data_IF_217257122580
#
_entry.id   IF_217257122580
#
_cell.length_a   1.000
_cell.length_b   1.000
_cell.length_c   1.000
_cell.angle_alpha   90.00
_cell.angle_beta   90.00
_cell.angle_gamma   90.00
#
_symmetry.space_group_name_H-M   'P 1'
#
loop_
_entity.id
_entity.type
_entity.pdbx_description
1 polymer ?
#
# COMPACT_ATOMS: atom_id res chain seq x y z
N UNK A 1 -15.61 9.57 6.01
CA UNK A 1 -14.83 8.67 6.43
C UNK A 1 -14.96 8.11 7.99
N UNK A 2 -15.42 7.07 7.95
CA UNK A 2 -15.58 5.94 9.23
C UNK A 2 -14.10 6.70 10.32
N UNK A 3 -14.54 7.18 11.51
CA UNK A 3 -12.99 7.81 12.48
C UNK A 3 -12.31 6.74 12.65
N UNK A 4 -12.43 5.06 12.55
CA UNK A 4 -11.93 4.21 12.81
C UNK A 4 -10.64 4.07 11.31
N UNK A 5 -10.77 4.73 10.80
CA UNK A 5 -9.88 4.41 9.48
C UNK A 5 -9.25 5.57 9.24
N UNK A 6 -9.33 6.65 10.18
CA UNK A 6 -7.96 7.16 10.26
C UNK A 6 -6.50 6.89 11.15
N UNK A 7 -6.91 5.73 11.42
CA UNK A 7 -5.52 5.08 11.74
C UNK A 7 -5.37 3.36 11.27
N UNK A 8 -4.23 2.88 11.77
CA UNK A 8 -3.47 1.71 11.56
C UNK A 8 -4.15 0.65 12.19
N UNK A 9 -4.99 -0.89 12.29
CA UNK A 9 -4.93 -1.64 12.95
C UNK A 9 -3.75 -2.25 13.23
N UNK A 10 -4.11 -2.35 14.38
CA UNK A 10 -3.13 -3.96 14.80
C UNK A 10 -3.49 -5.19 15.03
N UNK A 11 -3.42 -6.40 14.81
CA UNK A 11 -3.39 -7.23 14.87
C UNK A 11 -2.48 -8.10 15.27
N UNK A 12 -1.94 -8.21 16.44
CA UNK A 12 -1.00 -8.98 17.64
C UNK A 12 -1.41 -10.78 17.47
N UNK A 13 -0.88 -11.69 16.86
CA UNK A 13 -1.04 -12.84 17.39
C UNK A 13 0.39 -13.60 18.13
N UNK A 14 0.38 -14.41 17.71
CA UNK A 14 1.37 -15.64 18.88
C UNK A 14 3.09 -15.08 18.47
N UNK A 15 2.53 -15.64 16.48
CA UNK A 15 4.09 -15.66 16.14
C UNK A 15 4.33 -14.60 14.83
N UNK A 16 3.02 -13.21 14.88
CA UNK A 16 3.40 -12.61 13.94
C UNK A 16 2.39 -11.08 14.53
N UNK A 17 2.52 -9.92 14.18
CA UNK A 17 2.36 -8.42 14.56
C UNK A 17 1.97 -8.42 12.82
N UNK A 18 0.28 -7.63 12.72
CA UNK A 18 0.16 -7.47 10.84
C UNK A 18 -0.54 -6.12 11.40
N UNK A 19 0.12 -4.90 10.80
CA UNK A 19 -0.37 -3.62 10.64
C UNK A 19 -1.57 -3.42 9.36
N UNK A 20 -2.56 -2.69 9.37
CA UNK A 20 -3.46 -2.59 8.12
C UNK A 20 -3.47 -1.15 8.53
N UNK A 21 -3.48 -0.68 7.25
CA UNK A 21 -4.47 0.86 7.23
C UNK A 21 -5.37 0.66 5.77
N UNK A 22 -6.32 1.46 5.65
CA UNK A 22 -7.13 1.61 4.52
C UNK A 22 -8.08 2.59 4.54
N UNK A 23 -8.56 3.17 3.31
CA UNK A 23 -8.77 5.25 3.54
C UNK A 23 -10.22 4.79 2.18
N UNK A 24 -10.58 3.46 1.67
CA UNK A 24 -11.76 3.23 0.97
C UNK A 24 -11.42 3.29 -0.71
N UNK A 25 -9.97 3.82 -0.76
CA UNK A 25 -9.60 3.24 -2.33
C UNK A 25 -8.32 2.09 -2.47
N UNK A 26 -7.60 2.25 -1.30
CA UNK A 26 -6.19 1.58 -1.23
C UNK A 26 -6.02 0.93 -0.02
N UNK A 27 -5.80 0.25 0.31
CA UNK A 27 -5.11 -0.45 1.47
C UNK A 27 -4.06 -1.18 1.82
N UNK A 28 -3.07 -0.77 2.73
CA UNK A 28 -1.66 -1.37 2.90
C UNK A 28 -1.69 -2.22 4.23
N UNK A 29 -0.64 -2.83 4.01
CA UNK A 29 -0.53 -4.57 5.35
C UNK A 29 0.77 -4.52 5.47
N UNK A 30 1.48 -4.69 6.56
CA UNK A 30 2.64 -5.18 6.68
C UNK A 30 2.50 -6.26 7.74
N UNK A 31 3.66 -6.91 7.37
CA UNK A 31 3.27 -8.37 8.96
C UNK A 31 4.64 -8.54 8.63
N UNK A 32 5.33 -8.79 10.42
CA UNK A 32 6.61 -8.98 10.67
C UNK A 32 6.18 -10.06 11.56
N UNK A 33 6.85 -10.68 11.61
CA UNK A 33 7.00 -12.74 12.12
C UNK A 33 7.88 -12.13 13.78
N UNK A 34 7.08 -12.86 14.71
CA UNK A 34 7.64 -12.45 15.89
C UNK A 34 9.15 -13.60 15.91
N UNK A 35 10.21 -13.01 16.33
CA UNK A 35 11.18 -14.04 16.85
C UNK A 35 11.30 -14.58 18.50
N UNK A 36 9.69 -14.97 18.98
CA UNK A 36 9.50 -15.97 20.17
C UNK A 36 8.35 -15.46 20.17
N UNK A 37 7.47 -16.52 20.77
CA UNK A 37 5.91 -16.58 21.11
C UNK A 37 5.75 -14.95 21.60
N UNK A 38 4.53 -14.86 21.33
CA UNK A 38 3.94 -13.33 22.16
C UNK A 38 2.94 -13.79 23.57
N UNK A 39 2.78 -15.33 22.95
CA UNK A 39 1.46 -15.44 24.21
C UNK A 39 0.36 -14.84 24.40
N UNK A 40 -0.02 -13.91 23.80
CA UNK A 40 -1.31 -12.87 23.31
C UNK A 40 -1.81 -12.77 21.89
N UNK A 41 -3.24 -12.58 22.09
CA UNK A 41 -3.85 -12.54 20.59
C UNK A 41 -4.42 -10.94 21.17
N UNK A 42 -4.03 -9.79 20.80
CA UNK A 42 -4.37 -8.30 20.41
C UNK A 42 -5.41 -7.71 19.57
N UNK A 43 -5.95 -6.74 19.45
CA UNK A 43 -6.99 -6.37 18.31
C UNK A 43 -7.07 -4.79 18.78
N UNK A 44 -6.34 -3.90 17.88
CA UNK A 44 -6.65 -2.06 18.81
C UNK A 44 -5.95 -1.40 17.69
N UNK A 45 -6.58 -0.48 17.55
CA UNK A 45 -6.55 0.73 16.45
C UNK A 45 -5.46 2.23 17.00
N UNK A 46 -4.67 2.08 16.02
CA UNK A 46 -3.65 3.32 16.82
C UNK A 46 -3.87 4.45 16.23
N UNK A 47 -4.30 5.83 16.29
CA UNK A 47 -4.29 6.81 14.89
C UNK A 47 -3.05 7.30 14.54
N UNK A 48 -3.06 7.27 13.00
CA UNK A 48 -2.00 7.66 12.21
C UNK A 48 -1.09 9.02 12.41
N UNK A 49 -2.29 10.14 13.36
CA UNK A 49 -1.18 11.00 13.38
C UNK A 49 0.02 10.39 14.58
N UNK A 50 -0.76 9.97 15.69
CA UNK A 50 0.48 9.34 16.35
C UNK A 50 1.40 8.30 16.12
N UNK A 51 1.31 7.72 15.17
CA UNK A 51 2.19 6.96 14.18
C UNK A 51 3.28 7.74 13.51
N UNK A 52 2.51 8.39 12.80
CA UNK A 52 3.93 9.40 12.49
C UNK A 52 4.23 10.59 13.02
N UNK A 53 4.01 10.89 14.54
CA UNK A 53 4.47 11.44 15.38
C UNK A 53 5.63 10.86 16.48
N UNK A 54 5.43 9.22 16.46
CA UNK A 54 6.22 8.45 16.76
C UNK A 54 7.29 8.26 16.14
N UNK A 55 7.27 8.04 14.76
CA UNK A 55 8.08 7.88 13.36
C UNK A 55 8.83 9.05 13.47
N UNK A 56 8.81 10.49 13.12
CA UNK A 56 9.46 11.64 13.42
C UNK A 56 10.24 11.40 15.27
N UNK A 57 9.53 11.02 16.25
CA UNK A 57 10.92 10.76 17.18
C UNK A 57 12.11 9.98 17.32
N UNK A 58 11.70 8.91 16.68
CA UNK A 58 12.43 7.31 15.92
C UNK A 58 13.47 8.09 14.96
N UNK A 59 12.90 8.44 14.14
CA UNK A 59 14.11 9.26 13.46
C UNK A 59 14.32 8.15 12.57
N UNK A 60 16.10 8.31 11.48
CA UNK A 60 16.28 6.78 11.05
C UNK A 60 17.52 6.45 12.25
N UNK A 61 17.37 5.58 13.04
CA UNK A 61 17.98 5.32 13.37
C UNK A 61 17.50 3.74 13.81
N UNK A 62 18.61 2.87 14.43
CA UNK A 62 18.38 1.61 15.48
C UNK A 62 17.94 1.34 16.66
N UNK A 63 17.15 2.73 17.33
CA UNK A 63 16.89 2.42 18.42
C UNK A 63 15.51 2.16 18.17
N UNK A 64 15.14 1.27 19.99
CA UNK A 64 13.79 0.38 19.48
C UNK A 64 12.60 0.84 20.29
N UNK A 65 11.84 1.31 19.32
CA UNK A 65 11.01 1.67 19.98
C UNK A 65 9.84 0.45 20.72
N UNK A 66 9.52 0.89 22.34
CA UNK A 66 8.89 -0.01 22.73
C UNK A 66 7.69 0.45 22.88
N UNK A 67 6.31 -0.37 22.86
CA UNK A 67 5.22 0.03 23.30
C UNK A 67 4.61 -0.45 24.51
N UNK A 68 3.86 0.27 25.41
CA UNK A 68 2.31 -0.55 26.12
C UNK A 68 1.20 -0.13 25.66
N UNK A 69 0.66 -1.37 25.56
CA UNK A 69 -1.17 -1.41 25.65
C UNK A 69 -2.16 -1.59 26.87
N UNK A 70 -2.29 0.11 26.68
CA UNK A 70 -3.43 -0.08 27.79
C UNK A 70 -5.12 -0.33 27.32
N UNK A 71 -5.84 -0.29 28.32
CA UNK A 71 -7.00 -0.60 27.80
C UNK A 71 -8.06 0.27 27.35
N UNK A 72 -7.37 1.75 26.55
CA UNK A 72 -7.68 2.73 25.83
C UNK A 72 -6.96 3.39 25.48
N UNK A 73 -5.68 3.38 25.76
CA UNK A 73 -4.13 4.14 25.48
C UNK A 73 -2.97 3.31 24.93
N UNK A 74 -2.06 3.75 24.06
CA UNK A 74 -1.02 3.31 24.05
C UNK A 74 0.26 4.01 23.70
N UNK A 75 1.33 3.71 25.06
CA UNK A 75 2.24 4.77 25.43
C UNK A 75 3.61 4.39 24.18
N UNK A 76 3.81 4.76 23.47
CA UNK A 76 5.15 4.43 22.69
C UNK A 76 6.56 5.14 23.77
N UNK A 77 7.93 4.44 23.69
CA UNK A 77 9.25 4.91 24.65
C UNK A 77 10.23 4.64 23.66
N UNK A 78 10.35 5.62 23.26
CA UNK A 78 11.37 5.93 22.15
C UNK A 78 13.01 6.62 22.91
N UNK A 79 14.10 6.56 23.12
CA UNK A 79 15.28 6.93 23.89
C UNK A 79 13.83 7.38 25.61
N UNK A 80 15.00 8.27 25.58
CA UNK A 80 14.08 9.32 27.01
C UNK A 80 12.53 9.89 26.17
N UNK A 81 12.01 9.89 25.38
CA UNK A 81 10.80 10.45 24.68
C UNK A 81 10.06 9.14 25.35
N UNK A 82 8.24 9.80 25.69
CA UNK A 82 7.07 8.72 25.90
C UNK A 82 6.43 9.98 25.56
N UNK A 83 5.12 9.00 24.22
CA UNK A 83 4.21 9.21 23.74
C UNK A 83 2.88 9.04 24.13
N UNK A 84 2.32 9.35 24.17
CA UNK A 84 0.87 8.82 25.39
C UNK A 84 -0.08 9.11 23.83
N UNK A 85 -1.46 8.31 22.98
CA UNK A 85 -2.17 8.63 22.21
C UNK A 85 -3.48 7.54 22.98
N UNK A 86 -4.54 7.69 22.67
CA UNK A 86 -5.42 7.21 23.10
C UNK A 86 -5.66 6.25 21.37
N UNK A 87 -6.33 5.30 22.09
CA UNK A 87 -7.25 4.32 20.98
C UNK A 87 -8.02 4.74 20.42
N UNK A 88 -8.20 4.63 18.86
CA UNK A 88 -9.59 4.58 18.18
C UNK A 88 -10.51 3.65 18.44
N UNK A 89 -11.63 3.77 19.21
CA UNK A 89 -13.06 2.67 19.52
C UNK A 89 -13.83 2.52 18.12
N UNK A 90 -14.13 1.61 18.30
CA UNK A 90 -15.00 0.80 16.86
C UNK A 90 -14.49 -0.32 16.26
N UNK A 91 -15.19 -1.06 15.23
CA UNK A 91 -15.28 -2.42 14.36
C UNK A 91 -14.30 -1.74 13.13
N UNK A 92 -13.06 -2.45 13.03
CA UNK A 92 -12.09 -2.17 11.54
C UNK A 92 -13.03 -3.00 10.73
N UNK A 93 -12.47 -2.35 9.60
CA UNK A 93 -12.75 -3.77 8.14
C UNK A 93 -12.26 -4.84 8.31
N UNK A 94 -13.01 -5.70 8.27
CA UNK A 94 -12.67 -7.10 7.49
C UNK A 94 -11.85 -7.20 6.61
N UNK A 95 -10.49 -6.63 6.50
CA UNK A 95 -9.43 -6.89 5.44
C UNK A 95 -9.34 -7.73 4.73
N UNK A 96 -9.11 -8.83 5.58
CA UNK A 96 -8.95 -10.90 4.66
C UNK A 96 -9.98 -10.85 3.35
N UNK A 97 -11.29 -9.69 3.56
CA UNK A 97 -12.22 -9.93 2.66
C UNK A 97 -12.48 -8.84 1.37
N UNK A 98 -11.48 -8.11 1.95
CA UNK A 98 -11.39 -6.96 0.97
C UNK A 98 -9.92 -6.91 -0.17
N UNK A 99 -9.22 -7.93 0.54
CA UNK A 99 -8.18 -8.58 -0.64
C UNK A 99 -8.57 -8.99 -1.55
N UNK A 100 -8.37 -9.32 -3.02
CA UNK A 100 -8.79 -10.48 -3.60
C UNK A 100 -7.94 -11.56 -3.24
N UNK A 101 -8.45 -12.58 -3.64
CA UNK A 101 -7.56 -14.05 -3.71
C UNK A 101 -7.63 -14.63 -5.16
N UNK A 102 -6.35 -15.53 -5.36
CA UNK A 102 -6.20 -16.33 -6.46
C UNK A 102 -6.16 -15.09 -7.57
N UNK A 103 -5.31 -14.13 -7.96
CA UNK A 103 -5.00 -13.56 -8.89
C UNK A 103 -4.47 -14.25 -9.67
N UNK A 104 -4.65 -14.44 -10.93
CA UNK A 104 -4.68 -15.21 -12.49
C UNK A 104 -3.21 -15.07 -12.78
N UNK A 105 -2.80 -13.51 -12.72
CA UNK A 105 -2.27 -13.22 -13.90
C UNK A 105 -0.86 -12.63 -12.46
N UNK A 106 0.42 -12.80 -12.88
CA UNK A 106 1.16 -12.34 -11.85
C UNK A 106 2.50 -11.99 -12.58
N UNK A 107 2.88 -10.57 -12.48
CA UNK A 107 3.89 -10.22 -12.89
C UNK A 107 4.53 -9.75 -12.36
N UNK A 108 6.42 -10.26 -12.26
CA UNK A 108 7.49 -9.42 -11.54
C UNK A 108 8.22 -7.96 -11.90
N UNK A 109 8.11 -6.83 -10.97
CA UNK A 109 8.38 -6.00 -11.67
C UNK A 109 9.58 -5.31 -10.84
N UNK A 110 10.64 -4.13 -11.61
CA UNK A 110 11.59 -3.82 -10.90
C UNK A 110 10.86 -2.59 -10.31
N UNK A 111 10.86 -2.12 -9.13
CA UNK A 111 9.93 -1.08 -8.03
C UNK A 111 10.44 0.19 -8.15
N UNK A 112 11.51 0.45 -8.61
CA UNK A 112 12.49 1.95 -8.79
C UNK A 112 12.16 2.49 -10.50
N UNK A 113 11.93 1.51 -11.34
CA UNK A 113 11.93 1.42 -12.91
C UNK A 113 10.53 2.05 -12.99
N UNK A 114 9.66 1.00 -11.97
CA UNK A 114 8.20 1.09 -12.46
C UNK A 114 7.79 2.84 -11.83
N UNK A 115 8.17 2.78 -10.80
CA UNK A 115 8.04 4.07 -9.90
C UNK A 115 8.46 5.36 -10.88
N UNK A 116 9.83 5.44 -11.59
CA UNK A 116 10.43 6.70 -11.93
C UNK A 116 9.23 6.64 -13.42
N UNK A 117 8.93 5.79 -14.12
CA UNK A 117 8.01 5.80 -15.19
C UNK A 117 6.54 6.06 -15.05
N UNK A 118 5.93 5.82 -13.89
CA UNK A 118 4.79 6.72 -13.73
C UNK A 118 4.71 7.79 -13.05
N UNK A 119 6.21 8.64 -12.25
CA UNK A 119 6.37 9.41 -12.04
C UNK A 119 6.47 10.38 -13.52
N UNK A 120 6.91 10.44 -14.32
CA UNK A 120 7.44 10.84 -15.40
C UNK A 120 6.15 10.75 -16.46
N UNK A 121 5.03 10.31 -16.11
CA UNK A 121 3.59 10.21 -17.51
C UNK A 121 2.50 10.99 -15.91
N UNK A 122 3.13 11.08 -14.91
CA UNK A 122 1.98 12.03 -13.78
C UNK A 122 2.38 13.14 -14.19
N UNK A 123 3.74 13.93 -14.10
CA UNK A 123 4.09 15.04 -14.28
C UNK A 123 3.00 16.45 -14.63
N UNK A 124 2.19 15.55 -16.06
CA UNK A 124 1.06 16.20 -16.43
C UNK A 124 -0.55 16.01 -15.97
N UNK A 125 -0.55 15.25 -15.11
CA UNK A 125 -1.92 15.13 -14.29
C UNK A 125 -1.82 16.16 -12.98
N UNK A 126 -2.60 16.97 -13.26
CA UNK A 126 -2.72 18.12 -12.10
C UNK A 126 -4.00 17.41 -11.18
N UNK A 127 -3.88 18.06 -10.02
CA UNK A 127 -4.88 17.35 -8.89
C UNK A 127 -6.14 18.00 -8.82
N UNK A 128 -6.53 18.75 -9.74
CA UNK A 128 -8.13 19.20 -10.05
C UNK A 128 -8.87 18.39 -10.93
N UNK A 129 -7.44 17.96 -12.25
CA UNK A 129 -8.53 17.25 -12.95
C UNK A 129 -8.86 15.53 -12.61
N UNK A 130 -7.58 15.13 -12.15
CA UNK A 130 -7.36 13.73 -11.15
C UNK A 130 -7.59 12.63 -12.29
N UNK A 131 -6.97 13.15 -13.67
CA UNK A 131 -6.87 11.89 -14.68
C UNK A 131 -6.25 10.81 -14.26
N UNK A 132 -6.77 9.81 -14.34
CA UNK A 132 -6.06 8.44 -14.05
C UNK A 132 -4.72 8.07 -15.04
N UNK A 133 -3.62 7.59 -14.48
CA UNK A 133 -2.69 6.75 -15.02
C UNK A 133 -3.03 5.72 -16.19
N UNK A 134 -3.41 5.60 -17.00
CA UNK A 134 -3.28 4.24 -17.78
C UNK A 134 -2.44 3.15 -17.58
N UNK A 135 -2.37 2.34 -17.42
CA UNK A 135 -1.29 1.26 -17.44
C UNK A 135 -1.64 0.20 -18.28
N UNK A 136 -1.26 -0.26 -19.28
CA UNK A 136 -1.11 -1.47 -20.12
C UNK A 136 -0.11 -1.99 -19.86
N UNK A 137 -0.52 -3.68 -19.77
CA UNK A 137 0.60 -4.82 -19.25
C UNK A 137 0.46 -5.90 -20.27
N UNK A 138 1.56 -5.97 -20.97
CA UNK A 138 1.46 -6.61 -22.20
C UNK A 138 2.74 -7.80 -21.78
N UNK A 139 2.84 -8.73 -22.95
CA UNK A 139 4.50 -9.50 -22.30
C UNK A 139 5.71 -8.93 -22.39
N UNK A 140 5.72 -9.20 -20.86
CA UNK A 140 7.10 -8.59 -20.69
C UNK A 140 7.42 -7.25 -20.85
N UNK A 141 5.97 -6.38 -21.14
CA UNK A 141 5.88 -4.58 -20.92
C UNK A 141 5.08 -4.33 -20.28
N UNK A 142 5.01 -3.23 -19.91
CA UNK A 142 3.79 -2.26 -19.16
C UNK A 142 4.30 -0.95 -20.01
N UNK A 143 3.18 0.00 -20.52
CA UNK A 143 2.79 0.72 -21.21
C UNK A 143 2.11 2.12 -20.00
N UNK A 144 2.94 2.80 -19.71
CA UNK A 144 1.75 4.09 -19.05
C UNK A 144 1.75 5.10 -19.70
N UNK A 145 0.59 5.37 -19.71
CA UNK A 145 -0.11 7.02 -20.46
C UNK A 145 -0.85 7.15 -19.31
N UNK A 146 -0.67 8.97 -19.81
CA UNK A 146 -1.55 10.00 -19.06
C UNK A 146 -1.82 10.83 -20.03
N UNK A 147 -3.41 11.42 -20.18
CA UNK A 147 -3.86 12.53 -21.14
C UNK A 147 -4.16 13.90 -20.05
N UNK A 148 -3.67 15.00 -20.29
CA UNK A 148 -4.56 16.37 -19.92
C UNK A 148 -4.92 17.59 -20.87
N UNK A 149 -5.29 18.47 -20.28
CA UNK A 149 -5.29 19.67 -21.37
C UNK A 149 -4.11 20.42 -21.66
N UNK A 150 -3.02 19.76 -21.08
CA UNK A 150 -1.86 20.23 -21.49
C UNK A 150 -0.94 19.21 -22.41
N UNK A 151 -1.49 18.05 -22.46
CA UNK A 151 -0.88 17.10 -23.13
C UNK A 151 -0.97 15.99 -22.99
N UNK A 152 -0.07 14.98 -23.90
CA UNK A 152 0.31 13.31 -22.74
C UNK A 152 1.34 13.36 -22.86
N UNK A 153 1.39 12.52 -22.26
CA UNK A 153 2.20 11.29 -21.66
C UNK A 153 2.72 10.18 -21.72
N UNK A 154 3.33 9.37 -22.32
CA UNK A 154 4.13 8.17 -22.16
C UNK A 154 5.32 7.25 -21.95
N UNK A 155 5.22 6.28 -21.61
CA UNK A 155 6.43 5.88 -20.81
C UNK A 155 6.41 4.35 -21.03
N UNK A 156 7.65 3.59 -20.68
CA UNK A 156 7.38 2.01 -21.21
C UNK A 156 8.29 1.68 -20.20
N UNK A 157 8.31 0.45 -19.40
CA UNK A 157 9.34 -0.33 -18.58
C UNK A 157 8.90 -1.50 -18.69
N UNK A 158 10.44 -2.28 -18.79
CA UNK A 158 10.57 -3.91 -18.69
C UNK A 158 9.60 -4.48 -17.43
N UNK A 159 8.48 -5.61 -17.59
CA UNK A 159 8.51 -6.48 -16.27
C UNK A 159 8.66 -7.90 -16.98
N UNK A 160 8.45 -8.67 -16.12
CA UNK A 160 8.85 -10.17 -16.36
C UNK A 160 7.59 -11.03 -16.27
N UNK A 161 6.45 -11.31 -17.33
CA UNK A 161 5.35 -11.95 -17.06
C UNK A 161 4.47 -11.52 -18.34
N UNK A 162 3.33 -12.09 -18.69
CA UNK A 162 2.48 -11.54 -19.24
C UNK A 162 1.43 -11.34 -18.72
N UNK A 163 0.80 -9.48 -19.29
CA UNK A 163 -0.50 -9.17 -18.76
C UNK A 163 -1.54 -9.50 -19.61
N UNK A 164 -1.47 -10.04 -20.59
CA UNK A 164 -2.30 -10.23 -21.11
C UNK A 164 -2.84 -9.06 -22.10
N UNK A 165 -2.00 -7.67 -22.45
CA UNK A 165 -2.71 -6.82 -23.04
C UNK A 165 -3.90 -5.95 -22.36
N UNK A 166 -4.13 -6.14 -20.77
CA UNK A 166 -4.97 -5.85 -20.22
C UNK A 166 -4.79 -4.05 -19.40
N UNK A 167 -5.42 -3.41 -19.84
CA UNK A 167 -5.49 -1.99 -19.75
C UNK A 167 -6.38 -1.77 -18.48
N UNK A 168 -5.70 -1.31 -17.13
CA UNK A 168 -6.18 -0.79 -15.44
C UNK A 168 -5.72 1.03 -15.83
N UNK A 169 -6.86 1.75 -15.23
CA UNK A 169 -6.46 3.13 -14.99
C UNK A 169 -6.24 2.84 -13.25
N UNK A 170 -5.62 4.31 -12.78
CA UNK A 170 -5.17 4.64 -11.43
C UNK A 170 -5.05 5.75 -11.01
N UNK A 171 -5.21 5.73 -9.74
CA UNK A 171 -5.32 7.10 -9.19
C UNK A 171 -3.71 7.40 -9.09
N UNK A 172 -2.93 8.06 -9.84
CA UNK A 172 -0.90 8.43 -9.93
C UNK A 172 -0.63 8.07 -8.91
N UNK A 173 -1.52 9.29 -7.68
CA UNK A 173 -0.45 9.17 -6.54
C UNK A 173 -0.95 8.07 -5.78
N UNK A 174 -2.27 7.34 -5.94
CA UNK A 174 -2.30 6.32 -4.86
C UNK A 174 -1.23 5.16 -5.24
N UNK A 175 -1.29 4.76 -6.64
CA UNK A 175 -0.30 3.67 -6.91
C UNK A 175 1.25 4.15 -6.61
N UNK A 176 1.82 5.48 -6.89
CA UNK A 176 3.33 5.44 -6.48
C UNK A 176 3.47 5.84 -5.09
N UNK A 177 2.12 5.66 -3.97
CA UNK A 177 2.70 5.92 -2.78
C UNK A 177 2.25 4.08 -2.32
N UNK A 178 1.98 3.51 -3.28
CA UNK A 178 1.82 1.80 -2.73
C UNK A 178 3.37 1.38 -3.25
N UNK A 179 4.19 1.78 -4.25
CA UNK A 179 5.29 1.56 -4.84
C UNK A 179 6.54 2.00 -4.06
N UNK A 180 6.58 3.62 -3.59
CA UNK A 180 7.40 3.49 -2.57
C UNK A 180 7.36 2.95 -1.65
N UNK A 181 6.39 2.49 -1.02
CA UNK A 181 6.29 2.39 0.06
C UNK A 181 6.65 0.57 0.35
N UNK A 182 7.44 -0.12 -0.75
CA UNK A 182 7.37 -1.39 -0.81
C UNK A 182 9.51 -1.57 -0.96
N UNK A 183 9.74 -2.21 0.31
CA UNK A 183 11.19 -1.94 0.78
C UNK A 183 12.08 -2.81 -0.34
N UNK A 184 11.33 -3.67 -1.28
CA UNK A 184 12.14 -4.50 -1.98
C UNK A 184 12.73 -4.16 -3.45
N UNK A 185 13.58 -4.37 -4.22
CA UNK A 185 14.20 -3.79 -5.63
C UNK A 185 13.31 -4.12 -6.28
N UNK A 186 12.37 -5.29 -6.06
CA UNK A 186 11.16 -5.73 -6.72
C UNK A 186 9.79 -6.27 -5.88
N UNK A 187 8.82 -6.42 -6.87
CA UNK A 187 7.68 -6.97 -6.58
C UNK A 187 6.66 -7.50 -7.62
N UNK A 188 5.89 -8.51 -6.82
CA UNK A 188 5.01 -9.19 -8.00
C UNK A 188 3.57 -7.96 -7.96
N UNK A 189 3.03 -8.12 -9.23
CA UNK A 189 2.27 -7.21 -9.23
C UNK A 189 0.71 -8.27 -9.92
N UNK A 190 0.17 -8.63 -9.41
CA UNK A 190 -0.88 -9.87 -9.06
C UNK A 190 -2.75 -9.17 -9.96
N UNK A 191 -2.85 -9.07 -10.81
CA UNK A 191 -4.21 -8.88 -11.69
C UNK A 191 -5.33 -9.85 -11.95
N UNK A 192 -6.36 -9.64 -11.84
CA UNK A 192 -7.96 -10.47 -12.16
C UNK A 192 -8.05 -10.04 -13.92
N UNK A 193 -8.46 -8.98 -13.78
CA UNK A 193 -9.34 -7.92 -15.03
C UNK A 193 -8.69 -6.30 -14.91
N UNK A 194 -9.25 -5.80 -16.01
CA UNK A 194 -9.35 -4.43 -15.97
C UNK A 194 -10.16 -3.57 -14.82
N UNK A 195 -10.76 -3.94 -14.32
CA UNK A 195 -12.16 -3.65 -13.52
C UNK A 195 -11.60 -3.84 -11.76
N UNK A 196 -10.77 -4.96 -11.54
CA UNK A 196 -10.45 -5.28 -10.28
C UNK A 196 -8.95 -4.40 -9.74
N UNK A 197 -9.07 -4.66 -8.38
CA UNK A 197 -7.82 -4.16 -7.70
C UNK A 197 -6.49 -4.62 -8.43
N UNK A 198 -5.23 -3.94 -8.32
CA UNK A 198 -4.15 -4.26 -8.81
C UNK A 198 -3.75 -4.61 -7.09
N UNK A 199 -2.82 -5.67 -6.84
CA UNK A 199 -2.35 -6.35 -5.21
C UNK A 199 -0.85 -6.68 -5.67
N UNK A 200 -0.20 -5.66 -4.90
CA UNK A 200 1.71 -6.14 -4.43
C UNK A 200 2.15 -6.33 -4.00
N UNK A 201 2.87 -7.92 -4.35
CA UNK A 201 2.94 -8.80 -3.00
C UNK A 201 4.66 -9.17 -3.02
N UNK A 202 5.40 -9.38 -1.82
CA UNK A 202 6.71 -9.85 -2.09
C UNK A 202 6.72 -11.02 -3.16
N UNK A 203 7.84 -11.16 -4.02
CA UNK A 203 8.09 -11.78 -5.11
C UNK A 203 8.00 -13.29 -4.39
N UNK A 204 9.18 -13.51 -3.00
CA UNK A 204 9.34 -14.53 -2.57
C UNK A 204 8.12 -15.08 -1.62
N UNK A 205 6.79 -14.73 -1.77
CA UNK A 205 5.86 -14.88 -1.47
C UNK A 205 5.75 -15.09 0.12
N UNK A 206 6.42 -14.65 0.92
CA UNK A 206 6.63 -14.28 2.33
C UNK A 206 4.96 -13.63 2.79
N UNK A 207 4.61 -12.82 1.96
CA UNK A 207 3.59 -12.36 2.39
C UNK A 207 3.72 -11.18 3.55
N UNK A 208 5.16 -10.40 3.72
CA UNK A 208 5.30 -9.62 5.06
C UNK A 208 4.81 -8.49 4.50
N UNK A 209 4.34 -8.34 3.09
CA UNK A 209 3.49 -6.77 2.91
C UNK A 209 2.62 -6.89 1.86
N UNK A 210 1.45 -6.63 1.78
CA UNK A 210 0.45 -6.55 0.62
C UNK A 210 -0.04 -5.17 0.68
N UNK A 211 -0.04 -4.63 -0.86
CA UNK A 211 -0.33 -3.41 -1.16
C UNK A 211 -1.37 -3.69 -2.04
N UNK A 212 -2.99 -3.17 -1.76
CA UNK A 212 -3.95 -3.01 -2.93
C UNK A 212 -4.61 -1.21 -2.93
N UNK A 213 -4.58 -1.77 -4.24
CA UNK A 213 -5.06 -0.08 -5.03
C UNK A 213 -6.47 -0.19 -6.18
N UNK A 214 -7.54 0.46 -5.84
CA UNK A 214 -8.56 0.26 -6.80
C UNK A 214 -8.70 0.93 -7.91
N UNK A 215 -9.09 0.09 -8.84
CA UNK A 215 -8.95 0.97 -10.58
C UNK A 215 -9.97 1.80 -10.65
N UNK A 216 -10.05 2.91 -11.61
CA UNK A 216 -10.22 4.11 -11.85
C UNK A 216 -11.01 3.78 -13.23
N UNK A 217 -12.28 3.98 -12.80
CA UNK A 217 -12.81 3.69 -15.10
C UNK A 217 -12.93 4.19 -15.60
N UNK A 218 -11.95 3.66 -16.51
CA UNK A 218 -11.60 4.87 -18.12
C UNK A 218 -13.05 5.12 -18.98
N UNK A 219 -12.55 5.91 -19.11
CA UNK A 219 -14.10 6.03 -20.11
C UNK A 219 -13.30 5.75 -21.28
N UNK A 220 -14.57 5.37 -22.38
CA UNK A 220 -14.41 5.01 -23.70
C UNK A 220 -14.07 6.48 -24.72
N UNK A 221 -12.86 6.29 -25.26
CA UNK A 221 -12.56 7.58 -26.09
C UNK A 221 -11.46 8.44 -25.81
N UNK A 222 -11.03 8.56 -24.62
CA UNK A 222 -10.14 9.44 -23.78
C UNK A 222 -9.03 9.33 -23.51
#
# INVERSE_FOLDING_TARGET
>A
ARPIHTGCLFEVADDSITVVAVDGYRLALRRWKAESPIGRTLKFVVPAAALKEAEKILGDTDETCTFFLGSKHILFTIGEATLVCRLLEGEFLDWRRVLPQNQPIKLAVNVAKMTDSIERVGLIISEKLKSPVRCRFGENTADFRSVSTIGEAHDVCQIAGDGQDMEIGFNCRYLLDALRAIPDSECSLELVNGLSPIVMNPCDGSGRYSYMVLPVRLKAGE
#
